data_IF_465913922380
#
_entry.id   IF_465913922380
#
_cell.length_a   1.000
_cell.length_b   1.000
_cell.length_c   1.000
_cell.angle_alpha   90.00
_cell.angle_beta   90.00
_cell.angle_gamma   90.00
#
_symmetry.space_group_name_H-M   'P 1'
#
loop_
_entity.id
_entity.type
_entity.pdbx_description
1 polymer ?
#
# COMPACT_ATOMS: atom_id res chain seq x y z
N UNK A 1 -38.06 -10.38 49.47
CA UNK A 1 -36.38 -9.98 48.60
C UNK A 1 -36.76 -9.22 48.49
N UNK A 2 -36.49 -7.39 48.78
CA UNK A 2 -36.71 -6.48 48.28
C UNK A 2 -36.43 -6.17 46.56
N UNK A 3 -37.81 -5.29 46.05
CA UNK A 3 -36.80 -4.81 45.03
C UNK A 3 -35.92 -4.10 44.08
N UNK A 4 -35.18 -3.36 45.03
CA UNK A 4 -34.05 -2.96 44.81
C UNK A 4 -32.56 -3.94 44.59
N UNK A 5 -33.09 -5.14 45.42
CA UNK A 5 -31.80 -6.27 45.48
C UNK A 5 -31.76 -6.70 43.97
N UNK A 6 -33.33 -7.12 43.30
CA UNK A 6 -33.33 -7.73 42.11
C UNK A 6 -32.69 -6.62 40.84
N UNK A 7 -33.36 -5.31 41.12
CA UNK A 7 -33.00 -4.48 39.83
C UNK A 7 -30.76 -3.87 39.91
N UNK A 8 -30.51 -3.96 41.10
CA UNK A 8 -29.07 -3.64 41.36
C UNK A 8 -28.76 -5.38 40.75
N UNK A 9 -28.57 -6.53 41.27
CA UNK A 9 -28.77 -7.54 40.22
C UNK A 9 -28.68 -7.58 38.96
N UNK A 10 -29.50 -7.25 38.32
CA UNK A 10 -30.14 -6.75 36.68
C UNK A 10 -29.05 -5.96 36.01
N UNK A 11 -28.74 -5.11 36.85
CA UNK A 11 -27.78 -3.91 36.39
C UNK A 11 -26.51 -4.76 36.50
N UNK A 12 -26.14 -5.20 37.07
CA UNK A 12 -24.69 -6.05 37.52
C UNK A 12 -24.58 -7.17 36.32
N UNK A 13 -25.47 -8.22 35.98
CA UNK A 13 -25.17 -8.62 34.83
C UNK A 13 -25.50 -8.09 33.62
N UNK A 14 -26.28 -7.25 33.30
CA UNK A 14 -26.25 -6.34 31.77
C UNK A 14 -25.07 -5.79 31.62
N UNK A 15 -24.56 -5.17 32.86
CA UNK A 15 -22.73 -4.24 32.49
C UNK A 15 -21.79 -6.07 32.20
N UNK A 16 -21.59 -6.43 32.83
CA UNK A 16 -21.12 -8.10 33.06
C UNK A 16 -21.10 -8.59 31.59
N UNK A 17 -22.28 -8.58 30.76
CA UNK A 17 -22.14 -9.32 29.38
C UNK A 17 -21.91 -7.77 28.44
N UNK A 18 -22.55 -6.87 28.90
CA UNK A 18 -22.28 -5.96 27.47
C UNK A 18 -20.98 -5.21 27.30
N UNK A 19 -20.21 -5.22 28.32
CA UNK A 19 -19.20 -5.01 27.95
C UNK A 19 -18.06 -5.72 27.20
N UNK A 20 -18.24 -6.97 28.31
CA UNK A 20 -17.48 -7.99 27.18
C UNK A 20 -17.70 -8.04 25.48
N UNK A 21 -18.44 -8.37 25.54
CA UNK A 21 -19.43 -7.95 24.00
C UNK A 21 -19.14 -7.15 23.20
N UNK A 22 -19.07 -5.82 23.72
CA UNK A 22 -18.47 -4.84 23.04
C UNK A 22 -17.14 -4.78 23.04
N UNK A 23 -16.38 -5.31 23.58
CA UNK A 23 -14.77 -5.42 23.88
C UNK A 23 -14.94 -6.17 22.61
N UNK A 24 -14.94 -7.44 22.68
CA UNK A 24 -14.55 -8.65 21.58
C UNK A 24 -15.32 -7.70 20.59
N UNK A 25 -16.34 -7.16 19.78
CA UNK A 25 -16.74 -6.48 18.98
C UNK A 25 -16.09 -5.50 18.54
N UNK A 26 -15.09 -4.94 19.57
CA UNK A 26 -13.99 -3.73 18.90
C UNK A 26 -13.05 -3.82 18.88
N UNK A 27 -12.25 -5.44 19.60
CA UNK A 27 -10.90 -6.14 19.80
C UNK A 27 -10.67 -7.18 18.08
N UNK A 28 -12.02 -7.89 18.13
CA UNK A 28 -11.91 -8.71 16.75
C UNK A 28 -12.70 -7.93 15.97
N UNK A 29 -12.25 -6.80 15.39
CA UNK A 29 -12.34 -6.61 13.86
C UNK A 29 -12.20 -7.36 13.01
N UNK A 30 -12.83 -8.67 12.47
CA UNK A 30 -12.18 -9.19 11.76
C UNK A 30 -11.93 -8.89 10.31
N UNK A 31 -10.33 -8.62 10.16
CA UNK A 31 -10.21 -8.43 8.60
C UNK A 31 -10.82 -9.89 7.81
N UNK A 32 -11.59 -9.51 7.61
CA UNK A 32 -12.38 -10.10 6.71
C UNK A 32 -11.64 -10.04 5.11
N UNK A 33 -10.84 -11.06 5.43
CA UNK A 33 -9.71 -11.56 4.43
C UNK A 33 -9.91 -10.35 3.42
N UNK A 34 -9.26 -9.58 2.85
CA UNK A 34 -9.80 -8.92 1.70
C UNK A 34 -9.31 -9.90 0.51
N UNK A 35 -10.16 -10.25 -0.15
CA UNK A 35 -9.76 -11.29 -0.90
C UNK A 35 -8.55 -11.61 -1.69
N UNK A 36 -7.63 -12.77 -1.91
CA UNK A 36 -5.95 -12.29 -3.11
C UNK A 36 -6.38 -11.60 -4.19
N UNK A 37 -6.30 -10.26 -4.68
CA UNK A 37 -6.43 -9.33 -5.49
C UNK A 37 -5.98 -10.45 -6.90
N UNK A 38 -7.46 -10.78 -7.40
CA UNK A 38 -7.31 -11.93 -8.50
C UNK A 38 -6.10 -10.81 -9.57
N UNK A 39 -5.46 -11.69 -10.29
CA UNK A 39 -4.19 -11.34 -10.89
C UNK A 39 -4.31 -10.65 -11.79
N UNK A 40 -4.00 -9.38 -11.90
CA UNK A 40 -3.99 -8.62 -12.79
C UNK A 40 -3.96 -8.76 -14.33
N UNK A 41 -4.68 -8.42 -15.02
CA UNK A 41 -5.18 -9.05 -16.38
C UNK A 41 -3.46 -8.54 -16.78
N UNK A 42 -2.71 -9.43 -17.59
CA UNK A 42 -1.21 -9.49 -18.24
C UNK A 42 -1.60 -8.31 -19.14
N UNK A 43 -0.11 -7.41 -18.91
CA UNK A 43 -0.74 -6.06 -20.02
C UNK A 43 -0.31 -6.47 -21.22
N UNK A 44 -0.57 -6.36 -22.55
CA UNK A 44 -0.22 -6.12 -23.68
C UNK A 44 0.61 -6.43 -24.27
N UNK A 45 1.49 -7.22 -25.23
CA UNK A 45 3.20 -7.06 -25.29
C UNK A 45 3.73 -5.52 -25.56
N UNK A 46 2.46 -4.89 -26.68
CA UNK A 46 2.60 -3.65 -26.65
C UNK A 46 3.19 -2.22 -25.78
N UNK A 47 2.02 -2.30 -24.83
CA UNK A 47 2.48 -1.87 -23.54
C UNK A 47 3.48 -1.96 -22.73
N UNK A 48 3.78 -3.16 -22.87
CA UNK A 48 5.44 -3.80 -22.39
C UNK A 48 6.17 -2.99 -23.30
N UNK A 49 6.60 -2.50 -24.54
CA UNK A 49 6.99 -2.50 -25.06
C UNK A 49 7.28 -0.67 -25.05
N UNK A 50 6.00 0.19 -25.08
CA UNK A 50 6.19 1.28 -25.19
C UNK A 50 6.46 1.71 -23.23
N UNK A 51 6.46 1.24 -22.45
CA UNK A 51 6.77 0.80 -20.97
C UNK A 51 8.29 0.80 -21.40
N UNK A 52 8.58 -0.28 -21.44
CA UNK A 52 10.14 -0.59 -21.50
C UNK A 52 10.71 0.58 -22.20
N UNK A 53 10.58 1.04 -22.99
CA UNK A 53 11.13 2.58 -23.95
C UNK A 53 11.12 3.53 -23.15
N UNK A 54 10.08 4.13 -22.33
CA UNK A 54 10.00 4.80 -21.69
C UNK A 54 10.69 4.72 -20.11
N UNK A 55 10.94 4.14 -19.75
CA UNK A 55 11.80 3.91 -18.23
C UNK A 55 13.12 3.68 -18.60
N UNK A 56 13.76 3.68 -20.12
CA UNK A 56 15.29 3.58 -20.25
C UNK A 56 16.00 4.66 -20.18
N UNK A 57 15.43 6.09 -19.94
CA UNK A 57 16.30 6.94 -19.50
C UNK A 57 16.04 7.44 -17.73
N UNK A 58 15.25 7.31 -17.80
CA UNK A 58 14.51 7.25 -16.48
C UNK A 58 14.94 7.24 -14.82
N UNK A 59 14.79 8.51 -13.97
CA UNK A 59 15.43 8.30 -12.73
C UNK A 59 14.56 7.92 -11.95
N UNK A 60 14.67 7.11 -11.13
CA UNK A 60 12.99 7.36 -9.74
C UNK A 60 12.79 8.32 -8.99
N UNK A 61 11.26 8.60 -8.77
CA UNK A 61 10.93 9.35 -7.95
C UNK A 61 11.22 9.71 -6.62
N UNK A 62 11.53 8.54 -6.15
CA UNK A 62 11.54 8.38 -4.13
C UNK A 62 13.01 8.47 -4.49
N UNK A 63 13.98 7.41 -4.83
CA UNK A 63 15.40 7.18 -4.90
C UNK A 63 16.48 7.74 -5.90
N UNK A 64 16.04 8.59 -6.47
CA UNK A 64 16.75 9.26 -8.09
C UNK A 64 17.63 8.37 -8.61
N UNK A 65 17.96 7.00 -8.67
CA UNK A 65 18.31 6.17 -9.15
C UNK A 65 17.86 5.46 -10.51
N UNK A 66 19.01 5.78 -11.33
CA UNK A 66 18.02 4.99 -12.69
C UNK A 66 17.30 3.72 -12.58
N UNK A 67 15.95 3.65 -13.25
CA UNK A 67 15.32 2.87 -13.29
C UNK A 67 15.89 1.43 -14.01
N UNK A 68 16.50 2.10 -15.28
CA UNK A 68 17.59 1.70 -16.36
C UNK A 68 16.41 0.34 -16.81
N UNK A 69 17.18 -0.86 -18.20
CA UNK A 69 16.26 -1.33 -18.69
C UNK A 69 15.52 -2.79 -18.15
N UNK A 70 14.07 -2.70 -18.49
CA UNK A 70 13.70 -3.90 -17.45
C UNK A 70 13.55 -4.83 -18.22
N UNK A 71 13.88 -5.76 -17.50
CA UNK A 71 14.24 -7.40 -17.99
C UNK A 71 13.53 -8.05 -16.92
N UNK A 72 12.01 -8.30 -17.17
CA UNK A 72 11.01 -9.36 -16.01
C UNK A 72 10.35 -8.69 -15.17
N UNK A 73 10.35 -9.26 -14.23
CA UNK A 73 9.87 -9.33 -12.59
C UNK A 73 10.85 -8.73 -11.49
N UNK A 74 10.70 -8.18 -10.41
CA UNK A 74 9.40 -7.57 -10.03
C UNK A 74 9.71 -5.83 -11.05
N UNK A 75 8.60 -5.17 -12.05
CA UNK A 75 8.35 -4.44 -12.88
C UNK A 75 8.25 -3.27 -11.90
N UNK A 76 8.94 -1.78 -12.42
CA UNK A 76 8.91 -0.60 -11.74
C UNK A 76 7.00 -0.56 -11.87
N UNK A 77 6.75 0.84 -11.12
CA UNK A 77 5.73 1.03 -10.94
C UNK A 77 5.53 3.04 -11.23
N UNK A 78 4.09 3.19 -11.59
CA UNK A 78 3.99 4.81 -11.84
C UNK A 78 3.27 5.20 -10.65
N UNK A 79 3.95 6.42 -10.64
CA UNK A 79 3.47 7.39 -9.53
C UNK A 79 2.99 8.68 -10.06
N UNK A 80 1.10 8.46 -9.41
CA UNK A 80 0.86 9.64 -9.33
C UNK A 80 1.22 10.88 -8.84
N UNK A 81 1.38 12.10 -9.92
CA UNK A 81 2.00 13.47 -9.84
C UNK A 81 0.72 14.11 -8.82
N UNK A 82 -0.48 13.76 -8.65
CA UNK A 82 -1.46 14.72 -8.22
C UNK A 82 -1.98 13.94 -6.94
N UNK A 83 -2.20 12.33 -6.63
CA UNK A 83 -2.66 11.71 -5.98
C UNK A 83 -1.49 10.82 -4.73
N UNK A 84 -0.45 11.10 -5.49
CA UNK A 84 1.07 9.97 -4.80
C UNK A 84 1.08 8.72 -4.42
N UNK A 85 0.13 8.75 -5.54
CA UNK A 85 -0.50 6.69 -5.35
C UNK A 85 0.41 6.51 -6.13
N UNK A 86 0.87 4.81 -6.14
CA UNK A 86 1.87 4.09 -6.66
C UNK A 86 0.77 3.01 -7.45
N UNK A 87 0.85 2.97 -9.13
CA UNK A 87 0.47 1.87 -9.58
C UNK A 87 0.80 1.09 -10.04
N UNK A 88 0.47 -0.53 -10.58
CA UNK A 88 1.72 -1.10 -11.42
C UNK A 88 0.87 -0.99 -12.98
N UNK A 89 1.60 -1.46 -13.81
CA UNK A 89 1.35 -1.62 -15.18
C UNK A 89 0.07 -1.85 -15.47
N UNK A 90 -0.31 -3.10 -15.26
CA UNK A 90 -1.35 -3.89 -15.56
C UNK A 90 -3.05 -2.85 -15.17
N UNK A 91 -2.59 -2.24 -13.90
CA UNK A 91 -3.83 -1.11 -13.58
C UNK A 91 -3.93 0.15 -14.65
N UNK A 92 -2.66 0.07 -15.33
CA UNK A 92 -2.63 1.46 -16.84
C UNK A 92 -3.59 0.89 -18.23
N UNK A 93 -4.92 1.45 -17.97
CA UNK A 93 -5.79 0.96 -19.64
C UNK A 93 -4.11 1.63 -20.88
N UNK A 94 -4.32 0.59 -21.70
CA UNK A 94 -3.53 0.93 -22.77
C UNK A 94 -3.92 1.77 -23.59
N UNK A 95 -5.49 2.35 -24.08
CA UNK A 95 -5.55 3.97 -24.59
C UNK A 95 -5.40 4.85 -23.97
N UNK A 96 -5.08 5.16 -22.63
CA UNK A 96 -4.89 6.32 -21.73
C UNK A 96 -3.45 6.30 -21.57
N UNK A 97 -2.31 5.26 -21.65
CA UNK A 97 -0.77 5.30 -21.79
C UNK A 97 -0.19 6.68 -22.40
N UNK A 98 -0.24 7.18 -23.40
CA UNK A 98 0.35 8.53 -24.19
C UNK A 98 -0.14 9.20 -22.73
N UNK A 99 -1.09 9.36 -22.76
CA UNK A 99 -1.44 10.64 -22.07
C UNK A 99 -1.06 10.95 -20.42
N UNK A 100 -1.07 9.36 -19.88
CA UNK A 100 -0.80 8.71 -18.56
C UNK A 100 0.73 8.85 -18.29
N UNK A 101 1.56 9.04 -19.13
CA UNK A 101 3.16 9.17 -19.22
C UNK A 101 3.54 10.17 -18.61
N UNK A 102 2.44 11.47 -19.52
CA UNK A 102 3.15 12.72 -19.17
C UNK A 102 2.67 12.94 -17.65
N UNK A 103 1.38 12.72 -16.64
CA UNK A 103 1.37 12.69 -15.56
C UNK A 103 1.45 12.11 -14.74
N UNK A 104 2.30 10.75 -14.89
CA UNK A 104 2.92 9.50 -14.02
C UNK A 104 4.39 10.12 -13.66
N UNK A 105 5.14 9.80 -12.58
CA UNK A 105 6.99 9.84 -12.59
C UNK A 105 7.08 8.09 -12.58
N UNK A 106 8.01 7.76 -12.99
CA UNK A 106 9.20 6.48 -13.00
C UNK A 106 9.26 6.28 -11.79
N UNK A 107 8.88 5.42 -11.26
CA UNK A 107 9.29 4.52 -10.04
C UNK A 107 9.75 2.88 -9.95
N UNK A 108 11.18 2.85 -9.46
CA UNK A 108 12.03 1.85 -9.69
C UNK A 108 11.11 0.21 -8.90
N UNK A 109 11.42 -0.87 -9.59
CA UNK A 109 10.81 -1.71 -8.89
C UNK A 109 10.94 -2.18 -7.16
N UNK A 110 11.92 -1.35 -6.82
CA UNK A 110 12.30 -1.77 -5.05
C UNK A 110 11.46 -1.10 -4.54
N UNK A 111 11.47 0.67 -5.05
CA UNK A 111 10.27 1.53 -4.35
C UNK A 111 9.31 1.44 -4.69
N UNK A 112 8.36 1.00 -5.60
CA UNK A 112 7.27 0.52 -6.42
C UNK A 112 6.82 -0.50 -5.22
N UNK A 113 7.15 -1.25 -4.66
CA UNK A 113 7.04 -2.77 -3.79
C UNK A 113 7.60 -1.92 -2.05
N UNK A 114 8.19 -1.60 -2.16
CA UNK A 114 8.14 -0.50 -0.65
C UNK A 114 6.74 -0.11 -0.58
N UNK A 115 6.82 1.21 -1.64
CA UNK A 115 5.16 1.75 -1.61
C UNK A 115 3.56 1.03 -1.72
N UNK A 116 3.82 -0.06 -2.57
CA UNK A 116 2.71 -1.05 -2.34
C UNK A 116 2.65 -1.61 -1.06
N UNK A 117 3.31 -1.93 -0.09
CA UNK A 117 3.60 -2.18 0.59
C UNK A 117 2.92 -1.71 1.95
N UNK A 118 3.66 -0.58 1.92
CA UNK A 118 3.13 0.94 2.86
C UNK A 118 1.44 1.14 2.66
N UNK A 119 0.54 1.03 1.29
CA UNK A 119 -0.51 1.23 0.85
C UNK A 119 -1.37 -0.12 1.57
N UNK A 120 -1.04 -1.11 1.22
CA UNK A 120 -1.57 -2.29 1.44
C UNK A 120 -2.10 -2.93 3.09
N UNK A 121 -0.94 -2.51 3.77
CA UNK A 121 -0.55 -2.95 4.71
C UNK A 121 -0.17 -1.51 6.38
N UNK A 122 -0.44 -0.34 6.11
CA UNK A 122 -0.47 0.93 6.67
C UNK A 122 0.41 -0.02 8.15
N UNK A 123 -0.84 -0.61 8.77
CA UNK A 123 0.02 -0.88 10.13
C UNK A 123 1.05 -2.05 10.73
N UNK A 124 1.33 -1.98 9.46
CA UNK A 124 2.81 -3.05 9.46
C UNK A 124 3.91 -2.43 9.06
N UNK A 125 3.78 -0.86 8.57
CA UNK A 125 5.14 -0.28 8.34
C UNK A 125 5.51 0.55 9.60
N UNK A 126 6.57 0.44 9.82
CA UNK A 126 7.65 1.27 11.10
C UNK A 126 8.40 2.21 10.44
N UNK A 127 7.78 3.68 10.86
CA UNK A 127 8.66 4.97 10.01
C UNK A 127 9.66 4.71 10.97
N UNK A 128 11.05 4.33 10.72
CA UNK A 128 12.03 4.92 11.45
C UNK A 128 12.51 6.12 11.52
N UNK A 129 13.02 6.43 12.27
CA UNK A 129 13.40 8.12 13.54
C UNK A 129 14.39 8.27 12.19
N UNK A 130 14.58 9.02 11.87
CA UNK A 130 15.39 10.08 11.03
C UNK A 130 17.20 9.62 11.94
N UNK A 131 17.93 8.45 10.90
CA UNK A 131 18.98 8.48 12.14
C UNK A 131 19.94 9.64 11.30
N UNK A 132 20.41 10.52 12.17
CA UNK A 132 21.48 11.32 11.72
C UNK A 132 22.25 11.19 10.51
N UNK A 133 22.07 11.61 9.44
CA UNK A 133 23.38 10.85 8.31
C UNK A 133 24.81 10.71 8.76
N UNK A 134 25.12 9.53 8.83
CA UNK A 134 26.40 9.14 8.96
C UNK A 134 27.69 9.90 8.38
N UNK A 135 28.49 10.77 8.24
CA UNK A 135 29.15 11.55 7.54
C UNK A 135 30.14 10.53 6.84
N UNK A 136 29.78 10.15 5.50
CA UNK A 136 30.51 8.73 5.31
C UNK A 136 31.82 9.22 4.22
N UNK A 137 32.43 10.03 4.34
CA UNK A 137 33.43 10.52 3.79
C UNK A 137 34.61 10.34 4.96
N UNK A 138 34.90 8.85 4.95
CA UNK A 138 36.12 7.93 5.38
C UNK A 138 36.51 6.68 3.54
N UNK A 139 37.85 6.88 3.29
CA UNK A 139 38.73 6.58 2.35
C UNK A 139 37.72 6.57 1.04
#
# INVERSE_FOLDING_TARGET
MSLPILFLLLLVVLVAVAIPVAVFFVLERPEIGRPPLPPAPRPSAELVGVLKRWYADKSCAFCSHPVGPIRGEPRPGLLDRETHRALAWPDVAAAELPAALDRYEPVCASCFTAEAFRSLYPDRVVDRAPTPLRDSSVH
#
